data_IF_812382312389
#
_entry.id   IF_812382312389
#
_cell.length_a   1.000
_cell.length_b   1.000
_cell.length_c   1.000
_cell.angle_alpha   90.00
_cell.angle_beta   90.00
_cell.angle_gamma   90.00
#
_symmetry.space_group_name_H-M   'P 1'
#
loop_
_entity.id
_entity.type
_entity.pdbx_description
1 polymer ?
#
# COMPACT_ATOMS: atom_id res chain seq x y z
N UNK A 1 -0.13 -9.79 -5.93
CA UNK A 1 -0.29 -8.88 -4.97
C UNK A 1 -1.85 -8.82 -4.73
N UNK A 2 -2.90 -8.74 -5.36
CA UNK A 2 -4.29 -8.71 -5.59
C UNK A 2 -5.02 -10.08 -5.49
N UNK A 3 -4.43 -11.27 -5.60
CA UNK A 3 -4.82 -12.73 -4.70
C UNK A 3 -4.93 -12.69 -3.72
N UNK A 4 -3.26 -12.54 -2.93
CA UNK A 4 -3.48 -12.02 -1.65
C UNK A 4 -4.62 -11.68 -0.67
N UNK A 5 -4.69 -10.03 -1.00
CA UNK A 5 -5.53 -8.98 -0.52
C UNK A 5 -7.07 -9.36 -0.59
N UNK A 6 -7.45 -10.24 -1.49
CA UNK A 6 -8.85 -10.79 -1.94
C UNK A 6 -9.24 -11.89 -1.15
N UNK A 7 -8.22 -13.01 -0.74
CA UNK A 7 -8.04 -14.04 0.01
C UNK A 7 -8.17 -13.55 1.60
N UNK A 8 -7.26 -12.63 1.72
CA UNK A 8 -7.66 -12.50 3.35
C UNK A 8 -8.60 -11.24 3.56
N UNK A 9 -9.18 -9.93 2.57
CA UNK A 9 -10.36 -10.08 2.95
C UNK A 9 -11.43 -10.76 2.70
N UNK A 10 -12.08 -11.89 1.87
CA UNK A 10 -12.74 -12.37 1.88
C UNK A 10 -12.91 -13.98 2.76
N UNK A 11 -11.47 -14.09 3.09
CA UNK A 11 -11.55 -15.41 3.94
C UNK A 11 -11.87 -15.19 5.94
N UNK A 12 -12.24 -13.55 6.42
CA UNK A 12 -12.26 -13.43 7.59
C UNK A 12 -13.39 -12.46 7.78
N UNK A 13 -14.29 -12.36 9.24
CA UNK A 13 -15.19 -11.85 8.99
C UNK A 13 -14.81 -10.57 10.17
N UNK A 14 -13.25 -10.35 10.32
CA UNK A 14 -12.97 -8.92 10.60
C UNK A 14 -12.03 -8.01 9.89
N UNK A 15 -12.54 -6.95 9.94
CA UNK A 15 -11.86 -5.82 9.53
C UNK A 15 -10.58 -5.62 8.79
N UNK A 16 -10.10 -6.24 7.31
CA UNK A 16 -8.88 -6.23 7.23
C UNK A 16 -7.93 -5.27 6.51
N UNK A 17 -7.24 -4.49 7.03
CA UNK A 17 -6.43 -3.10 6.51
C UNK A 17 -4.79 -3.78 6.28
N UNK A 18 -4.08 -2.67 5.78
CA UNK A 18 -3.50 -2.52 4.68
C UNK A 18 -2.07 -1.26 5.21
N UNK A 19 -1.15 -1.57 5.14
CA UNK A 19 0.21 -0.74 5.06
C UNK A 19 1.15 -1.07 4.26
N UNK A 20 1.16 -0.03 3.71
CA UNK A 20 2.46 -0.27 2.08
C UNK A 20 3.48 1.23 2.58
N UNK A 21 4.11 0.71 1.57
CA UNK A 21 5.70 1.81 1.65
C UNK A 21 4.85 2.35 -0.42
N UNK A 22 5.76 3.71 -0.65
CA UNK A 22 5.58 4.15 -2.23
C UNK A 22 6.21 3.90 -2.79
N UNK A 23 7.05 2.67 -2.89
CA UNK A 23 7.66 1.41 -3.92
C UNK A 23 9.06 1.24 -3.04
N UNK A 24 9.55 0.14 -3.90
CA UNK A 24 10.90 -0.71 -3.42
C UNK A 24 11.97 0.75 -3.97
N UNK A 25 12.01 1.08 -4.53
CA UNK A 25 13.22 2.53 -4.81
C UNK A 25 12.62 3.45 -5.70
N UNK A 26 13.61 4.62 -5.68
CA UNK A 26 12.77 5.66 -6.13
C UNK A 26 12.35 5.34 -7.38
N UNK A 27 12.69 4.31 -8.64
CA UNK A 27 12.62 4.08 -9.87
C UNK A 27 10.87 3.52 -9.81
N UNK A 28 11.07 2.72 -8.77
CA UNK A 28 9.65 1.60 -9.00
C UNK A 28 8.75 2.30 -7.97
N UNK A 29 8.36 3.08 -8.14
CA UNK A 29 7.33 3.71 -7.44
C UNK A 29 5.76 3.23 -7.70
N UNK A 30 5.33 2.00 -7.26
CA UNK A 30 4.21 1.32 -7.55
C UNK A 30 2.93 1.37 -6.45
N UNK A 31 2.83 2.43 -5.73
CA UNK A 31 1.96 2.74 -4.49
C UNK A 31 0.79 2.98 -4.77
N UNK A 32 0.50 3.76 -6.15
CA UNK A 32 -0.57 3.98 -6.61
C UNK A 32 -1.40 2.71 -6.98
N UNK A 33 -0.67 1.99 -7.74
CA UNK A 33 -1.20 0.99 -8.21
C UNK A 33 -1.71 -0.09 -7.15
N UNK A 34 -1.05 -0.33 -6.12
CA UNK A 34 -1.13 -1.37 -4.82
C UNK A 34 -2.65 -0.50 -4.16
N UNK A 35 -2.62 1.02 -3.94
CA UNK A 35 -3.67 1.29 -3.38
C UNK A 35 -5.08 0.84 -4.12
N UNK A 36 -5.12 1.18 -5.37
CA UNK A 36 -6.04 0.59 -6.32
C UNK A 36 -6.69 -0.95 -5.98
N UNK A 37 -5.59 -1.52 -6.35
CA UNK A 37 -5.62 -2.93 -5.91
C UNK A 37 -6.42 -3.33 -4.48
N UNK A 38 -6.10 -2.65 -3.48
CA UNK A 38 -6.38 -3.02 -2.16
C UNK A 38 -7.48 -2.19 -2.04
N UNK A 39 -8.19 -1.33 -2.73
CA UNK A 39 -9.20 -0.82 -2.57
C UNK A 39 -10.02 -1.39 -3.58
N UNK A 40 -9.74 -1.60 -4.67
CA UNK A 40 -10.91 -3.11 -5.24
C UNK A 40 -11.09 -4.86 -4.97
N UNK A 41 -9.81 -5.14 -3.74
CA UNK A 41 -9.85 -6.32 -2.96
C UNK A 41 -10.87 -6.29 -1.67
N UNK A 42 -11.24 -5.08 -1.17
CA UNK A 42 -11.79 -5.02 -0.22
C UNK A 42 -11.40 -4.56 1.27
N UNK A 43 -9.72 -4.03 1.17
CA UNK A 43 -9.35 -3.62 2.40
C UNK A 43 -9.54 -1.92 3.00
N UNK A 44 -10.42 -2.54 3.86
CA UNK A 44 -10.84 -0.61 4.77
C UNK A 44 -10.09 0.00 5.17
N UNK A 45 -8.92 -0.17 5.23
CA UNK A 45 -8.05 1.26 5.22
C UNK A 45 -6.59 0.59 4.85
N UNK A 46 -5.98 1.80 4.22
CA UNK A 46 -5.05 1.93 3.84
C UNK A 46 -3.83 3.11 4.35
N UNK A 47 -2.74 2.50 5.07
CA UNK A 47 -1.78 3.28 5.51
C UNK A 47 -0.43 3.34 4.36
N UNK A 48 0.23 4.73 4.20
CA UNK A 48 1.07 4.64 3.37
C UNK A 48 2.20 5.32 4.04
N UNK A 49 3.79 4.64 4.08
CA UNK A 49 4.62 5.41 4.68
C UNK A 49 5.48 5.72 3.22
N UNK A 50 5.81 6.90 3.34
CA UNK A 50 6.09 8.22 2.40
C UNK A 50 7.45 7.66 1.93
N UNK A 51 7.83 6.75 1.94
CA UNK A 51 9.38 6.50 1.75
C UNK A 51 9.30 5.20 1.00
N UNK A 52 10.01 5.01 0.29
CA UNK A 52 10.53 3.72 -0.92
C UNK A 52 11.37 2.66 0.32
N UNK A 53 11.16 1.11 -0.19
CA UNK A 53 11.79 0.52 0.53
C UNK A 53 13.37 0.81 0.66
N UNK A 54 14.22 1.37 -0.74
CA UNK A 54 15.82 1.72 -0.45
C UNK A 54 16.32 2.77 0.41
N UNK A 55 15.18 3.56 0.65
CA UNK A 55 15.16 4.82 1.53
C UNK A 55 15.57 4.59 3.14
N UNK A 56 15.08 2.86 3.00
CA UNK A 56 15.20 2.43 5.26
C UNK A 56 14.47 3.31 5.95
N UNK A 57 15.40 4.52 6.75
CA UNK A 57 14.78 5.23 7.94
C UNK A 57 15.72 6.57 7.77
N UNK A 58 16.30 6.71 6.32
CA UNK A 58 17.23 7.59 5.60
C UNK A 58 16.04 7.98 4.33
N UNK A 59 16.90 9.51 4.29
CA UNK A 59 15.56 10.35 3.29
C UNK A 59 14.68 11.16 3.70
N UNK A 60 13.77 12.01 2.51
CA UNK A 60 12.72 12.63 3.02
C UNK A 60 11.36 11.81 2.90
N UNK A 61 10.60 12.31 3.28
CA UNK A 61 9.42 11.76 3.35
C UNK A 61 8.74 12.16 2.13
N UNK A 62 8.37 11.83 0.73
CA UNK A 62 6.97 12.28 -0.14
C UNK A 62 6.03 12.11 0.72
N UNK A 63 5.33 13.60 0.68
CA UNK A 63 3.70 13.99 1.26
C UNK A 63 3.15 13.85 -0.03
N UNK A 64 2.58 13.08 -0.93
CA UNK A 64 1.90 13.33 -2.48
C UNK A 64 0.91 12.12 -1.80
N UNK A 65 -0.40 12.24 -1.38
CA UNK A 65 -1.71 11.59 -1.59
C UNK A 65 -1.32 10.50 -2.80
N UNK A 66 -1.94 9.34 -2.81
CA UNK A 66 -1.89 8.16 -3.35
C UNK A 66 -3.08 7.90 -4.21
N UNK A 67 -4.07 7.85 -3.22
CA UNK A 67 -5.26 8.32 -3.42
C UNK A 67 -6.29 9.15 -3.44
N UNK A 68 -7.41 9.99 -4.11
CA UNK A 68 -8.27 11.35 -3.94
C UNK A 68 -9.03 10.51 -2.50
#
# INVERSE_FOLDING_TARGET
MGRILLQWSKGVDVPVTLKIRTGTDHKNRNGVSIARIAEDAGIQMLTVHGRTRADRFNGMRSIKPLVK
#
